data_IF_697052848515
#
_entry.id   IF_697052848515
#
_cell.length_a   1.000
_cell.length_b   1.000
_cell.length_c   1.000
_cell.angle_alpha   90.00
_cell.angle_beta   90.00
_cell.angle_gamma   90.00
#
_symmetry.space_group_name_H-M   'P 1'
#
loop_
_entity.id
_entity.type
_entity.pdbx_description
1 polymer ?
#
# COMPACT_ATOMS: atom_id res chain seq x y z
N UNK A 1 0.50 17.29 -11.27
CA UNK A 1 1.24 15.80 -10.65
C UNK A 1 1.83 16.63 -9.24
N UNK A 2 1.11 15.72 -8.42
CA UNK A 2 1.32 15.59 -7.03
C UNK A 2 2.57 15.00 -6.88
N UNK A 3 3.97 15.47 -5.98
CA UNK A 3 4.88 14.32 -5.71
C UNK A 3 4.95 13.51 -4.37
N UNK A 4 5.24 12.80 -3.54
CA UNK A 4 5.12 12.13 -2.84
C UNK A 4 5.35 13.24 -1.50
N UNK A 5 6.38 13.94 -1.61
CA UNK A 5 6.56 14.79 -0.58
C UNK A 5 5.21 15.73 -0.43
N UNK A 6 4.74 16.66 -1.53
CA UNK A 6 3.39 17.47 -1.57
C UNK A 6 2.20 16.64 -0.81
N UNK A 7 2.23 15.36 -1.33
CA UNK A 7 1.13 14.47 -0.67
C UNK A 7 1.09 14.19 0.63
N UNK A 8 2.34 13.92 0.75
CA UNK A 8 2.36 13.76 2.64
C UNK A 8 2.36 15.38 3.29
N UNK A 9 2.83 16.22 2.92
CA UNK A 9 2.84 17.52 3.50
C UNK A 9 1.35 18.33 3.38
N UNK A 10 0.78 17.77 2.83
CA UNK A 10 -0.81 18.06 2.60
C UNK A 10 -1.63 17.20 2.90
N UNK A 11 -1.70 15.90 3.29
CA UNK A 11 -2.03 15.27 3.92
C UNK A 11 -1.71 15.53 5.36
N UNK A 12 -1.17 15.90 6.23
CA UNK A 12 -0.37 16.35 7.32
C UNK A 12 -1.33 17.73 7.87
N UNK A 13 -0.93 18.45 6.91
CA UNK A 13 -1.87 20.30 7.19
C UNK A 13 -3.42 19.77 7.06
N UNK A 14 -3.87 18.34 5.85
CA UNK A 14 -5.51 18.26 6.29
C UNK A 14 -5.74 17.79 7.38
N UNK A 15 -4.75 16.95 8.55
CA UNK A 15 -4.77 16.91 9.56
C UNK A 15 -4.67 17.68 10.94
N UNK A 16 -4.11 18.68 10.49
CA UNK A 16 -3.62 19.90 11.24
C UNK A 16 -2.79 19.50 12.60
N UNK A 17 -1.39 18.65 11.36
CA UNK A 17 -0.67 18.31 12.23
C UNK A 17 0.62 18.68 12.32
N UNK A 18 2.25 19.07 13.02
CA UNK A 18 3.23 19.71 12.68
C UNK A 18 3.90 18.54 12.37
N UNK A 19 4.88 18.88 11.94
CA UNK A 19 5.71 18.11 11.21
C UNK A 19 6.48 16.98 12.10
N UNK A 20 6.84 17.60 13.50
CA UNK A 20 7.00 16.80 15.09
C UNK A 20 6.11 15.56 15.16
N UNK A 21 4.79 16.35 15.26
CA UNK A 21 3.49 15.43 15.57
C UNK A 21 3.19 14.07 14.43
N UNK A 22 3.54 14.70 13.41
CA UNK A 22 3.73 13.39 12.28
C UNK A 22 4.98 12.07 12.48
N UNK A 23 6.16 13.06 13.05
CA UNK A 23 7.14 12.01 13.34
C UNK A 23 7.15 10.98 14.45
N UNK A 24 6.24 11.48 15.59
CA UNK A 24 6.00 11.13 16.90
C UNK A 24 5.19 9.97 16.61
N UNK A 25 3.98 10.43 15.75
CA UNK A 25 2.91 9.36 15.30
C UNK A 25 3.46 8.20 15.24
N UNK A 26 4.45 8.38 13.68
CA UNK A 26 4.76 6.96 12.54
C UNK A 26 6.30 6.13 13.14
N UNK A 27 6.39 7.70 14.67
CA UNK A 27 8.14 6.66 15.11
C UNK A 27 9.09 7.28 14.51
N UNK A 28 9.32 7.57 14.08
CA UNK A 28 10.89 8.88 13.11
C UNK A 28 10.81 10.14 13.66
N UNK A 29 12.45 10.53 13.12
CA UNK A 29 12.96 11.74 13.91
C UNK A 29 12.54 12.77 13.13
N UNK A 30 12.37 13.89 13.58
CA UNK A 30 11.24 15.01 12.41
C UNK A 30 12.44 15.42 11.70
N UNK A 31 13.77 15.04 11.68
CA UNK A 31 14.65 14.96 10.75
C UNK A 31 14.04 14.01 9.42
N UNK A 32 13.44 12.97 9.49
CA UNK A 32 13.10 11.61 8.57
C UNK A 32 11.72 12.87 7.94
N UNK A 33 11.13 13.35 9.00
CA UNK A 33 9.62 13.71 8.37
C UNK A 33 10.05 14.95 6.99
N UNK A 34 10.94 15.70 7.51
CA UNK A 34 11.75 16.93 7.25
C UNK A 34 12.36 16.25 5.88
N UNK A 35 12.89 15.90 5.68
CA UNK A 35 13.61 14.61 4.56
C UNK A 35 12.58 14.14 3.37
N UNK A 36 11.44 13.77 3.85
CA UNK A 36 10.48 13.28 3.34
C UNK A 36 9.39 14.86 2.20
N UNK A 37 9.26 15.38 3.39
CA UNK A 37 8.53 16.68 2.48
C UNK A 37 9.50 18.23 1.84
N UNK A 38 10.77 17.86 1.86
CA UNK A 38 11.69 19.19 1.32
C UNK A 38 12.68 18.61 0.92
N UNK A 39 13.12 17.34 0.99
CA UNK A 39 14.27 16.59 -0.11
C UNK A 39 13.60 15.40 -0.91
N UNK A 40 12.20 15.04 -0.91
CA UNK A 40 11.72 14.37 -2.19
C UNK A 40 12.42 12.69 -1.67
N UNK A 41 12.64 12.61 -0.30
CA UNK A 41 13.55 11.04 -0.24
C UNK A 41 11.98 10.16 0.04
N UNK A 42 12.11 9.25 -0.29
CA UNK A 42 10.41 8.24 -0.73
C UNK A 42 10.54 7.73 0.31
N UNK A 43 9.99 7.31 1.29
CA UNK A 43 9.18 6.54 2.50
C UNK A 43 9.62 5.52 1.90
N UNK A 44 9.96 4.40 2.55
CA UNK A 44 9.71 3.07 2.29
C UNK A 44 9.67 1.48 3.31
N UNK A 45 9.01 0.53 3.28
CA UNK A 45 8.85 -0.21 3.82
C UNK A 45 7.82 -0.03 5.01
N UNK A 46 8.44 -0.24 6.38
CA UNK A 46 7.34 0.21 7.08
C UNK A 46 6.54 1.68 7.49
N UNK A 47 7.75 3.01 6.92
CA UNK A 47 7.74 4.05 7.15
C UNK A 47 6.55 3.97 6.25
N UNK A 48 6.59 3.84 4.65
CA UNK A 48 5.74 4.12 4.20
C UNK A 48 4.10 3.02 4.90
N UNK A 49 4.04 2.44 5.35
CA UNK A 49 3.10 2.02 5.57
C UNK A 49 2.16 2.86 6.90
N UNK A 50 3.20 3.17 7.60
CA UNK A 50 2.76 3.63 9.03
C UNK A 50 2.11 5.60 8.37
N UNK A 51 2.96 6.34 7.69
CA UNK A 51 2.61 7.40 6.66
C UNK A 51 1.27 6.96 6.28
N UNK A 52 0.85 6.22 5.15
CA UNK A 52 -0.39 5.76 4.50
C UNK A 52 -1.48 5.94 5.93
N UNK A 53 -1.26 5.12 6.87
CA UNK A 53 -2.45 4.61 8.15
C UNK A 53 -2.90 6.26 8.42
N UNK A 54 -1.78 6.77 8.62
CA UNK A 54 -1.77 8.12 10.03
C UNK A 54 -2.42 9.18 8.97
N UNK A 55 -2.09 9.05 7.17
CA UNK A 55 -2.91 9.91 6.98
C UNK A 55 -4.09 9.41 6.02
N UNK A 56 -4.27 8.67 6.38
CA UNK A 56 -5.90 8.12 6.00
C UNK A 56 -5.32 7.91 4.02
N UNK A 57 -4.58 7.55 3.91
CA UNK A 57 -4.38 7.28 2.06
C UNK A 57 -4.08 6.12 1.89
N UNK A 58 -3.71 5.06 0.92
CA UNK A 58 -3.42 4.38 0.18
C UNK A 58 -1.86 4.48 -0.19
N UNK A 59 -1.17 3.10 0.55
CA UNK A 59 0.49 3.15 -0.11
C UNK A 59 0.88 3.85 -1.12
N UNK A 60 -0.05 3.46 -2.10
CA UNK A 60 0.01 2.92 -3.54
C UNK A 60 -0.42 4.54 -3.99
N UNK A 61 -0.97 5.50 -3.87
CA UNK A 61 -1.12 6.56 -3.37
C UNK A 61 0.05 7.80 -3.59
N UNK A 62 1.02 7.75 -2.24
CA UNK A 62 2.01 7.83 -2.11
C UNK A 62 2.54 7.61 -2.52
N UNK A 63 2.96 6.60 -3.06
CA UNK A 63 4.19 6.09 -3.70
C UNK A 63 4.05 6.26 -5.11
N UNK A 64 3.21 6.88 -5.99
CA UNK A 64 2.89 6.85 -7.46
C UNK A 64 2.64 8.36 -7.83
N UNK A 65 2.92 9.44 -8.11
CA UNK A 65 2.87 10.26 -8.35
C UNK A 65 1.50 10.89 -9.72
N UNK A 66 1.78 9.78 -10.26
CA UNK A 66 0.99 9.83 -11.52
C UNK A 66 -0.84 9.90 -10.72
N UNK A 67 -0.87 9.62 -9.42
CA UNK A 67 -1.96 9.07 -8.81
C UNK A 67 -2.34 10.47 -8.26
N UNK A 68 -3.54 11.13 -8.34
CA UNK A 68 -3.72 12.67 -7.67
C UNK A 68 -5.03 12.25 -7.24
N UNK A 69 -5.56 11.50 -7.10
CA UNK A 69 -6.57 11.09 -6.16
C UNK A 69 -6.31 10.63 -4.72
N UNK A 70 -6.69 11.30 -3.59
CA UNK A 70 -6.34 10.90 -1.99
C UNK A 70 -7.01 9.46 -1.85
N UNK A 71 -8.10 9.20 -2.43
CA UNK A 71 -9.09 8.23 -2.06
C UNK A 71 -8.53 7.00 -2.75
N UNK A 72 -8.04 7.06 -3.92
CA UNK A 72 -7.14 5.84 -4.52
C UNK A 72 -6.73 4.80 -3.99
N UNK A 73 -7.30 3.71 -4.10
CA UNK A 73 -6.28 2.37 -3.81
C UNK A 73 -7.05 2.30 -1.67
N UNK A 74 -7.92 3.09 -1.39
CA UNK A 74 -8.19 2.92 0.17
C UNK A 74 -9.30 1.76 -0.14
N UNK A 75 -9.85 1.75 -1.13
CA UNK A 75 -10.97 0.45 -1.57
C UNK A 75 -10.05 -1.25 -1.23
N UNK A 76 -9.18 -1.13 -1.67
CA UNK A 76 -8.21 -2.40 -1.77
C UNK A 76 -7.49 -2.42 -0.51
N UNK A 77 -7.21 -1.29 0.50
CA UNK A 77 -6.36 -1.92 1.99
C UNK A 77 -6.59 -2.28 2.82
N UNK A 78 -8.18 -3.01 2.42
CA UNK A 78 -8.14 -3.94 3.47
C UNK A 78 -7.28 -5.58 3.30
N UNK A 79 -7.41 -5.68 2.14
CA UNK A 79 -6.76 -6.79 1.39
C UNK A 79 -5.46 -6.55 1.16
N UNK A 80 -5.00 -5.74 1.17
CA UNK A 80 -3.48 -5.16 1.24
C UNK A 80 -3.21 -5.54 2.99
N UNK A 81 -3.72 -5.65 3.81
CA UNK A 81 -3.43 -5.74 5.12
C UNK A 81 -3.29 -7.20 5.28
N UNK A 82 -4.33 -7.89 5.01
CA UNK A 82 -4.73 -9.27 5.11
C UNK A 82 -3.57 -10.27 4.08
N UNK A 83 -2.59 -9.24 3.52
CA UNK A 83 -2.33 -9.93 2.66
C UNK A 83 -0.54 -9.94 3.42
N UNK A 84 -0.29 -9.00 3.93
CA UNK A 84 0.70 -8.40 4.67
C UNK A 84 0.40 -9.09 6.09
N UNK A 85 -0.24 -9.06 6.82
CA UNK A 85 -0.56 -10.24 7.72
C UNK A 85 -0.11 -11.90 7.85
N UNK A 86 -0.67 -12.46 6.36
CA UNK A 86 -0.47 -13.24 6.22
C UNK A 86 1.52 -13.84 5.55
N UNK A 87 1.97 -12.51 4.87
CA UNK A 87 3.00 -13.08 4.14
C UNK A 87 4.46 -11.52 4.22
N UNK A 88 3.75 -10.85 5.15
CA UNK A 88 4.56 -9.71 5.45
C UNK A 88 4.71 -8.96 4.55
N UNK A 89 5.95 -8.02 4.49
CA UNK A 89 6.15 -6.90 3.38
C UNK A 89 5.67 -7.55 2.03
N UNK A 90 6.16 -8.36 1.16
CA UNK A 90 6.12 -8.94 0.23
C UNK A 90 5.08 -9.55 0.16
N UNK A 91 4.06 -9.81 0.74
CA UNK A 91 2.38 -10.07 0.59
C UNK A 91 1.60 -8.99 -0.02
N UNK A 92 2.44 -7.57 1.20
CA UNK A 92 1.72 -6.48 0.62
C UNK A 92 1.90 -5.51 -0.67
N UNK A 93 3.59 -5.82 -1.11
CA UNK A 93 3.83 -5.43 -2.45
C UNK A 93 3.62 -6.31 -3.41
N UNK A 94 2.96 -7.36 -3.35
CA UNK A 94 2.65 -8.18 -4.38
C UNK A 94 1.08 -7.65 -4.46
N UNK A 95 0.74 -7.95 -3.57
CA UNK A 95 -1.19 -7.22 -3.53
C UNK A 95 -1.35 -5.92 -3.60
N UNK A 96 -0.45 -5.30 -3.37
CA UNK A 96 -0.38 -3.31 -4.57
C UNK A 96 -0.23 -3.74 -5.67
N UNK A 97 0.68 -3.98 -5.77
CA UNK A 97 0.70 -4.49 -7.26
C UNK A 97 -0.45 -5.11 -8.45
N UNK A 98 -0.63 -6.01 -7.79
CA UNK A 98 -1.65 -6.93 -8.20
C UNK A 98 -3.08 -5.78 -8.80
N UNK A 99 -3.80 -4.96 -7.52
CA UNK A 99 -4.49 -3.98 -7.59
C UNK A 99 -4.24 -2.75 -8.12
N UNK A 100 -3.18 -2.56 -8.46
CA UNK A 100 -2.94 -1.39 -9.40
C UNK A 100 -2.85 -1.45 -10.89
N UNK A 101 -2.18 -3.00 -11.25
CA UNK A 101 -2.80 -3.29 -12.41
C UNK A 101 -4.05 -3.77 -12.74
N UNK A 102 -5.02 -4.32 -12.01
CA UNK A 102 -6.27 -4.85 -11.81
C UNK A 102 -7.02 -3.10 -12.33
N UNK A 103 -6.51 -1.88 -11.57
CA UNK A 103 -7.19 -1.04 -11.10
C UNK A 103 -7.49 -0.60 -12.85
N UNK A 104 -6.09 -0.45 -13.50
CA UNK A 104 -6.21 -0.15 -15.38
C UNK A 104 -7.01 -0.41 -15.67
N UNK A 105 -7.47 -1.57 -15.45
CA UNK A 105 -9.00 -2.35 -16.70
C UNK A 105 -10.44 -1.44 -16.23
N UNK A 106 -10.69 -1.09 -14.52
CA UNK A 106 -11.83 -0.02 -13.96
C UNK A 106 -11.46 1.38 -14.83
N UNK A 107 -10.11 2.02 -14.94
CA UNK A 107 -10.35 3.09 -15.79
C UNK A 107 -10.88 3.30 -17.36
N UNK A 108 -11.45 2.13 -17.96
CA UNK A 108 -12.45 1.76 -18.66
C UNK A 108 -13.75 2.17 -18.54
N UNK A 109 -14.23 2.09 -17.34
CA UNK A 109 -15.69 2.57 -17.38
C UNK A 109 -16.22 1.74 -17.63
N UNK A 110 -16.02 0.17 -18.07
CA UNK A 110 -16.74 -1.41 -17.59
C UNK A 110 -17.13 -1.77 -16.83
N UNK A 111 -16.13 -1.81 -15.59
CA UNK A 111 -16.95 -2.38 -14.50
C UNK A 111 -17.82 -1.20 -13.28
N UNK A 112 -18.35 -1.91 -13.14
CA UNK A 112 -19.54 -1.29 -12.05
C UNK A 112 -18.74 -0.88 -11.06
N UNK A 113 -19.42 0.10 -9.93
CA UNK A 113 -18.21 0.47 -8.69
C UNK A 113 -18.60 -0.63 -7.91
N UNK A 114 -19.05 -1.09 -7.73
CA UNK A 114 -20.14 -2.19 -6.80
C UNK A 114 -19.24 -3.14 -7.16
N UNK A 115 -19.06 -3.35 -8.17
CA UNK A 115 -18.46 -4.80 -8.35
C UNK A 115 -16.76 -4.57 -8.34
N UNK A 116 -16.46 -3.31 -8.22
CA UNK A 116 -14.75 -3.29 -7.64
C UNK A 116 -14.46 -3.89 -6.60
N UNK A 117 -15.33 -4.15 -5.66
CA UNK A 117 -14.82 -4.81 -4.22
C UNK A 117 -14.74 -6.52 -4.61
N UNK A 118 -15.62 -6.92 -5.36
CA UNK A 118 -15.51 -8.24 -5.30
C UNK A 118 -14.60 -8.98 -5.94
N UNK A 119 -14.15 -8.07 -7.22
CA UNK A 119 -12.76 -8.11 -7.95
C UNK A 119 -11.21 -8.16 -7.27
N UNK A 120 -11.38 -7.74 -6.06
CA UNK A 120 -10.30 -7.13 -4.93
C UNK A 120 -10.22 -8.19 -3.93
N UNK A 121 -11.47 -8.92 -3.89
CA UNK A 121 -11.45 -9.89 -3.07
C UNK A 121 -10.75 -11.43 -4.07
N UNK A 122 -12.06 -11.67 -4.61
CA UNK A 122 -11.78 -12.44 -5.44
C UNK A 122 -9.66 -12.36 -6.32
N UNK A 123 -9.26 -11.90 -6.67
CA UNK A 123 -7.66 -10.96 -6.73
C UNK A 123 -7.28 -11.47 -5.19
N UNK A 124 -7.38 -10.95 -4.30
CA UNK A 124 -6.62 -11.45 -3.23
C UNK A 124 -6.85 -12.64 -2.69
N UNK A 125 -7.58 -13.31 -2.91
CA UNK A 125 -8.07 -14.97 -2.47
C UNK A 125 -7.16 -15.71 -3.19
N UNK A 126 -7.69 -15.75 -4.74
CA UNK A 126 -6.81 -16.08 -5.42
C UNK A 126 -4.78 -16.41 -5.07
N UNK A 127 -4.59 -15.16 -5.15
CA UNK A 127 -3.00 -14.75 -4.74
C UNK A 127 -2.55 -15.63 -3.33
N UNK A 128 -3.69 -15.50 -2.71
CA UNK A 128 -3.21 -15.98 -1.09
C UNK A 128 -3.32 -17.95 -1.13
N UNK A 129 -4.46 -18.09 -1.68
CA UNK A 129 -4.44 -19.41 -2.17
C UNK A 129 -3.24 -20.61 -3.06
N UNK A 130 -2.95 -19.69 -4.10
CA UNK A 130 -2.08 -20.10 -4.86
C UNK A 130 -1.01 -19.97 -4.35
N UNK A 131 -0.08 -19.03 -3.31
CA UNK A 131 0.92 -18.71 -2.56
C UNK A 131 0.97 -20.29 -2.13
N UNK A 132 -0.25 -20.26 -1.20
CA UNK A 132 0.30 -21.18 -0.09
C UNK A 132 0.15 -22.69 -0.44
N UNK A 133 -0.72 -22.95 -1.73
CA UNK A 133 -0.32 -24.12 -2.44
C UNK A 133 1.12 -24.05 -3.18
N UNK A 134 1.69 -23.12 -3.66
CA UNK A 134 2.87 -23.58 -4.35
C UNK A 134 4.29 -23.77 -3.09
N UNK A 135 4.21 -23.08 -1.96
CA UNK A 135 4.79 -23.24 -0.56
C UNK A 135 4.20 -24.43 -0.40
N UNK A 136 3.96 -24.96 -0.20
CA UNK A 136 3.07 -26.58 0.30
C UNK A 136 3.66 -27.36 -0.61
N UNK A 137 3.90 -27.52 -2.08
CA UNK A 137 4.13 -28.15 -3.08
C UNK A 137 5.56 -28.20 -3.32
N UNK A 138 6.62 -26.72 -2.97
CA UNK A 138 7.88 -26.60 -2.76
C UNK A 138 8.78 -27.22 -1.90
N UNK A 139 7.72 -27.18 -0.76
CA UNK A 139 8.47 -26.81 0.46
C UNK A 139 8.75 -28.67 0.77
N UNK A 140 7.30 -29.26 0.27
CA UNK A 140 7.56 -30.60 0.54
C UNK A 140 8.74 -31.60 -0.48
N UNK A 141 9.16 -30.80 -1.65
CA UNK A 141 9.87 -31.77 -2.79
C UNK A 141 11.15 -30.91 -2.11
N UNK A 142 11.33 -29.92 -1.75
CA UNK A 142 12.83 -28.97 -1.32
C UNK A 142 13.61 -29.64 -0.08
N UNK A 143 12.39 -29.87 0.96
CA UNK A 143 12.94 -30.08 2.04
C UNK A 143 12.69 -31.13 2.97
N UNK A 144 11.85 -32.42 2.16
CA UNK A 144 11.62 -33.69 2.51
C UNK A 144 12.86 -34.42 2.32
N UNK A 145 13.77 -33.98 3.26
CA UNK A 145 14.92 -34.33 3.49
C UNK A 145 14.86 -36.15 4.86
N UNK A 146 14.74 -36.91 4.50
CA UNK A 146 14.66 -38.01 5.81
C UNK A 146 15.96 -38.54 6.21
#
# INVERSE_FOLDING_TARGET
MKTTAEKIREGRIRLNLKQQELADKIGVSLRTITKYEKQGVMPRGLNLHKLAEVLGVSEVYLANDEIEDPSYGLEAAPYVESAREIYGKKGADDINRLLVETQALFAGGEVPEEDKDLFFQAITEAYITNKKRASELFTRKDFKKD
#
